data_IF_542395636727
#
_entry.id   IF_542395636727
#
_cell.length_a   1.000
_cell.length_b   1.000
_cell.length_c   1.000
_cell.angle_alpha   90.00
_cell.angle_beta   90.00
_cell.angle_gamma   90.00
#
_symmetry.space_group_name_H-M   'P 1'
#
loop_
_entity.id
_entity.type
_entity.pdbx_description
1 polymer ?
#
# COMPACT_ATOMS: atom_id res chain seq x y z
N UNK A 1 -16.93 -14.18 -9.40
CA UNK A 1 -17.68 -12.81 -10.01
C UNK A 1 -18.77 -11.82 -8.83
N UNK A 2 -19.22 -12.38 -8.12
CA UNK A 2 -20.33 -11.91 -7.22
C UNK A 2 -18.89 -10.68 -6.50
N UNK A 3 -17.71 -11.24 -6.26
CA UNK A 3 -16.75 -10.12 -5.33
C UNK A 3 -16.84 -9.08 -6.26
N UNK A 4 -16.26 -9.58 -7.51
CA UNK A 4 -15.56 -8.35 -8.19
C UNK A 4 -17.00 -7.19 -8.28
N UNK A 5 -18.36 -7.83 -8.40
CA UNK A 5 -19.05 -6.52 -8.82
C UNK A 5 -19.76 -5.96 -7.15
N UNK A 6 -19.40 -6.42 -6.53
CA UNK A 6 -19.15 -6.05 -5.00
C UNK A 6 -18.12 -4.97 -5.21
N UNK A 7 -16.88 -5.39 -5.56
CA UNK A 7 -15.90 -3.78 -5.62
C UNK A 7 -16.03 -3.31 -6.46
N UNK A 8 -16.54 -3.56 -7.72
CA UNK A 8 -17.32 -2.44 -8.80
C UNK A 8 -18.64 -1.53 -8.07
N UNK A 9 -19.16 -2.32 -7.39
CA UNK A 9 -20.38 -1.19 -6.86
C UNK A 9 -19.64 -0.42 -5.41
N UNK A 10 -18.83 -0.83 -4.67
CA UNK A 10 -17.76 -0.12 -4.07
C UNK A 10 -17.42 1.29 -4.69
N UNK A 11 -15.97 1.05 -5.65
CA UNK A 11 -15.70 2.12 -6.57
C UNK A 11 -16.66 2.95 -7.25
N UNK A 12 -18.10 2.77 -7.66
CA UNK A 12 -18.99 3.78 -8.53
C UNK A 12 -19.26 4.33 -7.01
N UNK A 13 -19.74 4.28 -5.61
CA UNK A 13 -19.68 4.96 -4.23
C UNK A 13 -18.67 6.14 -4.19
N UNK A 14 -17.95 5.76 -4.56
CA UNK A 14 -16.24 6.27 -4.09
C UNK A 14 -16.58 7.46 -5.79
N UNK A 15 -17.44 7.55 -6.53
CA UNK A 15 -17.20 8.29 -7.91
C UNK A 15 -16.55 7.91 -8.97
N UNK A 16 -15.96 6.26 -9.12
CA UNK A 16 -15.15 6.05 -10.17
C UNK A 16 -15.70 4.68 -10.35
N UNK A 17 -15.86 4.64 -12.35
CA UNK A 17 -16.25 3.50 -12.64
C UNK A 17 -15.21 2.19 -12.91
N UNK A 18 -15.64 1.26 -12.37
CA UNK A 18 -14.76 -0.06 -12.74
C UNK A 18 -15.04 -1.21 -13.20
N UNK A 19 -15.02 -1.68 -14.33
CA UNK A 19 -15.71 -2.56 -14.86
C UNK A 19 -15.27 -4.28 -14.07
N UNK A 20 -16.03 -4.95 -13.91
CA UNK A 20 -15.46 -6.97 -13.61
C UNK A 20 -14.39 -7.14 -14.06
N UNK A 21 -14.09 -6.85 -15.13
CA UNK A 21 -12.92 -7.88 -15.88
C UNK A 21 -11.64 -6.74 -15.74
N UNK A 22 -11.68 -5.49 -15.23
CA UNK A 22 -10.56 -4.80 -15.06
C UNK A 22 -10.44 -4.98 -12.98
N UNK A 23 -11.12 -5.58 -12.46
CA UNK A 23 -10.89 -6.18 -10.97
C UNK A 23 -10.47 -7.48 -11.01
N UNK A 24 -9.38 -7.71 -10.16
CA UNK A 24 -8.60 -8.92 -10.04
C UNK A 24 -8.31 -9.74 -8.98
N UNK A 25 -9.11 -10.92 -8.30
CA UNK A 25 -8.97 -11.45 -7.00
C UNK A 25 -7.90 -11.96 -6.88
N UNK A 26 -6.64 -11.43 -6.12
CA UNK A 26 -5.21 -12.08 -5.53
C UNK A 26 -5.30 -12.83 -4.25
N UNK A 27 -4.35 -13.32 -3.97
CA UNK A 27 -3.94 -13.93 -2.54
C UNK A 27 -3.63 -13.22 -1.89
N UNK A 28 -4.79 -12.08 -1.25
CA UNK A 28 -3.49 -10.86 -0.87
C UNK A 28 -2.76 -9.90 -1.70
N UNK A 29 -2.14 -8.68 -0.71
CA UNK A 29 -1.34 -7.33 -1.96
C UNK A 29 0.18 -8.02 -2.18
N UNK A 30 0.56 -8.86 -1.09
CA UNK A 30 2.03 -8.98 -1.98
C UNK A 30 2.21 -10.31 -2.82
N UNK A 31 1.59 -10.66 -3.39
CA UNK A 31 1.67 -11.93 -4.59
C UNK A 31 0.87 -10.89 -6.10
N UNK A 32 0.34 -9.66 -5.53
CA UNK A 32 0.17 -9.10 -6.69
C UNK A 32 1.54 -8.14 -7.11
N UNK A 33 2.03 -7.42 -5.96
CA UNK A 33 2.85 -6.63 -6.05
C UNK A 33 4.36 -7.28 -6.66
N UNK A 34 4.35 -8.59 -6.10
CA UNK A 34 5.38 -9.73 -7.10
C UNK A 34 4.88 -9.76 -8.40
N UNK A 35 4.01 -10.19 -8.73
CA UNK A 35 3.31 -10.52 -10.46
C UNK A 35 3.59 -9.30 -11.11
N UNK A 36 3.17 -7.99 -10.70
CA UNK A 36 3.18 -7.14 -11.28
C UNK A 36 4.20 -6.40 -11.56
N UNK A 37 5.66 -6.65 -10.80
CA UNK A 37 6.72 -6.21 -10.96
C UNK A 37 7.34 -7.24 -11.58
N UNK A 38 6.96 -8.51 -12.30
CA UNK A 38 7.66 -9.42 -13.13
C UNK A 38 7.34 -9.88 -14.24
N UNK A 39 5.86 -8.53 -14.62
CA UNK A 39 5.57 -8.61 -15.49
C UNK A 39 6.20 -7.70 -17.17
N UNK A 40 6.84 -6.68 -16.92
CA UNK A 40 8.15 -6.00 -17.68
C UNK A 40 8.92 -6.16 -17.83
N UNK A 41 9.99 -5.72 -18.72
CA UNK A 41 11.12 -5.12 -18.37
C UNK A 41 11.74 -4.17 -17.82
N UNK A 42 11.34 -3.35 -16.72
CA UNK A 42 11.44 -2.55 -16.12
C UNK A 42 12.92 -1.49 -15.82
N UNK A 43 13.60 -0.53 -16.60
CA UNK A 43 14.86 -0.13 -16.07
C UNK A 43 15.37 0.44 -14.87
N UNK A 44 14.45 1.33 -14.38
CA UNK A 44 14.73 1.67 -13.39
C UNK A 44 13.31 1.95 -12.56
N UNK A 45 13.29 1.41 -11.13
CA UNK A 45 12.09 1.96 -10.32
C UNK A 45 12.19 3.06 -8.95
N UNK A 46 11.29 4.29 -9.37
CA UNK A 46 11.26 4.63 -8.22
C UNK A 46 10.86 4.20 -7.12
N UNK A 47 11.30 4.71 -6.29
CA UNK A 47 11.23 4.51 -4.70
C UNK A 47 11.16 5.40 -3.76
N UNK A 48 10.11 5.80 -3.09
CA UNK A 48 9.96 6.94 -1.88
C UNK A 48 10.06 6.43 -0.56
N UNK A 49 11.18 6.80 0.43
CA UNK A 49 11.39 6.11 1.20
C UNK A 49 10.84 7.50 2.90
N UNK A 50 10.56 7.12 4.27
CA UNK A 50 10.53 5.05 4.68
C UNK A 50 9.69 4.54 3.92
N UNK A 51 9.73 3.46 2.95
CA UNK A 51 8.58 2.31 2.71
C UNK A 51 8.74 1.09 3.16
N UNK A 52 7.56 0.10 2.44
CA UNK A 52 7.83 -1.37 2.75
C UNK A 52 8.88 -1.99 2.07
N UNK A 53 9.89 -2.63 2.92
CA UNK A 53 11.04 -3.07 2.27
C UNK A 53 10.69 -4.28 0.66
N UNK A 54 9.46 -4.71 0.94
CA UNK A 54 9.10 -5.34 -0.24
C UNK A 54 9.59 -5.16 -1.11
N UNK A 55 9.03 -3.58 -2.00
CA UNK A 55 9.72 -3.15 -3.00
C UNK A 55 11.25 -3.27 -3.43
N UNK A 56 11.96 -2.77 -2.79
CA UNK A 56 13.54 -2.89 -3.00
C UNK A 56 13.86 -4.20 -3.21
N UNK A 57 13.40 -5.22 -2.52
CA UNK A 57 13.56 -6.78 -2.67
C UNK A 57 13.15 -7.17 -4.12
N UNK A 58 11.72 -7.36 -4.27
CA UNK A 58 11.48 -6.90 -5.66
C UNK A 58 11.93 -6.27 -7.38
N UNK A 59 12.57 -5.43 -6.90
CA UNK A 59 13.57 -4.88 -7.70
C UNK A 59 14.73 -5.73 -8.00
N UNK A 60 15.15 -6.01 -6.66
CA UNK A 60 16.65 -6.69 -6.26
C UNK A 60 16.46 -8.22 -7.39
N UNK A 61 15.51 -8.45 -7.19
CA UNK A 61 14.73 -10.00 -7.67
C UNK A 61 14.68 -9.91 -9.31
N UNK A 62 13.74 -8.87 -9.74
CA UNK A 62 13.33 -8.98 -10.93
C UNK A 62 15.07 -7.92 -12.11
N UNK A 63 16.31 -7.52 -11.31
CA UNK A 63 16.95 -6.64 -11.70
C UNK A 63 16.63 -5.10 -12.45
N UNK A 64 15.81 -4.93 -11.65
CA UNK A 64 15.20 -3.15 -11.61
C UNK A 64 16.44 -2.66 -11.09
N UNK A 65 16.81 -1.43 -11.26
CA UNK A 65 17.63 -0.85 -10.60
C UNK A 65 16.73 0.43 -10.18
N UNK A 66 17.23 1.11 -9.03
CA UNK A 66 15.97 1.68 -8.12
C UNK A 66 16.71 3.22 -7.82
N UNK A 67 16.25 4.01 -7.61
CA UNK A 67 15.95 5.63 -7.72
C UNK A 67 15.23 5.67 -6.33
N UNK A 68 16.16 5.64 -5.07
CA UNK A 68 15.99 5.84 -3.73
C UNK A 68 15.49 7.69 -3.40
N UNK A 69 14.57 7.94 -2.96
CA UNK A 69 14.14 9.49 -2.70
C UNK A 69 13.51 9.44 -1.53
N UNK A 70 14.24 9.84 -0.74
CA UNK A 70 13.72 10.36 0.88
C UNK A 70 13.66 11.84 1.23
N UNK A 71 12.54 12.31 1.01
CA UNK A 71 11.99 13.82 0.63
C UNK A 71 10.84 13.93 0.61
N UNK A 72 10.53 15.43 0.02
CA UNK A 72 9.04 15.96 -0.22
C UNK A 72 8.08 15.24 -1.12
N UNK A 73 7.22 15.28 -0.91
CA UNK A 73 6.16 14.00 -2.16
C UNK A 73 6.26 15.40 -3.29
N UNK A 74 6.60 16.43 -3.52
CA UNK A 74 6.52 17.78 -4.45
C UNK A 74 7.25 17.35 -5.38
N UNK A 75 8.76 17.16 -4.66
CA UNK A 75 9.47 16.71 -5.51
C UNK A 75 9.64 15.22 -6.61
N UNK A 76 8.74 14.88 -6.21
CA UNK A 76 8.60 12.70 -6.60
C UNK A 76 9.08 13.16 -8.42
N UNK A 77 7.60 13.90 -9.06
CA UNK A 77 7.89 13.61 -10.72
C UNK A 77 9.39 14.49 -10.42
N UNK A 78 9.67 14.99 -10.52
CA UNK A 78 11.37 15.82 -10.47
C UNK A 78 12.45 14.62 -10.65
N UNK A 79 12.23 13.92 -9.19
CA UNK A 79 13.40 12.54 -8.96
C UNK A 79 13.10 11.57 -9.95
N UNK A 80 11.67 11.47 -10.22
CA UNK A 80 11.56 10.26 -11.24
C UNK A 80 12.16 10.39 -12.50
N UNK A 81 12.03 11.72 -12.85
CA UNK A 81 12.76 12.39 -14.16
C UNK A 81 13.93 12.35 -14.04
N UNK A 82 14.44 12.89 -13.39
CA UNK A 82 15.98 13.18 -13.03
C UNK A 82 16.88 11.60 -12.94
N UNK A 83 16.28 10.23 -12.75
CA UNK A 83 16.74 9.27 -12.85
C UNK A 83 15.95 8.20 -14.01
N UNK A 84 15.19 8.72 -14.69
CA UNK A 84 14.51 8.29 -15.95
C UNK A 84 13.89 6.62 -15.43
N UNK A 85 12.95 7.07 -14.35
CA UNK A 85 12.35 6.20 -13.64
C UNK A 85 11.27 5.21 -14.97
N UNK A 86 10.66 4.27 -14.84
CA UNK A 86 9.75 3.64 -15.93
C UNK A 86 8.84 3.35 -14.95
N UNK A 87 8.69 2.79 -13.52
CA UNK A 87 7.90 2.29 -12.92
C UNK A 87 8.40 3.15 -11.67
N UNK A 88 7.17 3.48 -11.02
CA UNK A 88 6.90 3.68 -9.47
C UNK A 88 6.18 3.12 -8.59
N UNK A 89 6.59 2.88 -7.21
CA UNK A 89 6.20 1.88 -5.90
C UNK A 89 5.68 3.06 -5.20
N UNK A 90 4.44 3.04 -5.07
CA UNK A 90 3.46 4.39 -4.03
C UNK A 90 2.97 3.33 -2.89
N UNK A 91 2.96 3.39 -1.87
CA UNK A 91 2.42 3.19 -0.76
C UNK A 91 1.71 4.08 -0.21
N UNK A 92 0.59 3.96 -0.26
CA UNK A 92 -0.91 5.31 -0.10
C UNK A 92 -1.94 4.67 0.50
N UNK A 93 -2.53 5.15 2.28
CA UNK A 93 -1.22 5.22 3.02
C UNK A 93 -0.24 4.48 3.54
N UNK A 94 0.62 5.19 3.96
CA UNK A 94 1.88 4.40 3.54
C UNK A 94 2.49 3.56 5.34
N UNK A 95 2.98 2.17 4.30
CA UNK A 95 3.54 1.83 5.76
C UNK A 95 5.59 1.74 5.54
N UNK A 96 5.74 2.57 6.69
CA UNK A 96 5.64 2.36 7.87
C UNK A 96 5.18 3.75 8.46
N UNK A 97 4.88 4.70 8.00
CA UNK A 97 4.37 6.20 8.46
C UNK A 97 3.07 6.31 8.63
N UNK A 98 2.52 5.54 8.13
CA UNK A 98 0.56 5.55 8.16
C UNK A 98 0.25 7.25 7.22
N UNK A 99 1.01 7.49 6.98
CA UNK A 99 0.54 9.06 6.05
C UNK A 99 -0.29 8.74 5.13
N UNK A 100 -0.87 9.92 4.44
CA UNK A 100 -1.19 9.60 2.60
C UNK A 100 -0.42 10.60 2.39
N UNK A 101 -0.30 9.95 0.53
CA UNK A 101 0.20 10.82 -0.57
C UNK A 101 -1.26 12.43 -0.77
N UNK A 102 -0.22 13.19 -0.90
CA UNK A 102 -1.26 14.09 -1.15
C UNK A 102 -1.89 13.96 -2.46
N UNK A 103 -3.05 14.67 -3.18
CA UNK A 103 -3.84 14.14 -4.04
C UNK A 103 -2.66 14.86 -5.10
N UNK A 104 -2.72 16.02 -5.18
CA UNK A 104 -1.68 16.64 -6.65
C UNK A 104 -0.55 16.40 -6.68
N UNK A 105 0.57 15.52 -5.66
CA UNK A 105 1.42 15.28 -5.77
C UNK A 105 1.22 14.08 -6.48
N UNK A 106 0.23 12.89 -6.41
CA UNK A 106 0.31 11.67 -6.82
C UNK A 106 -0.23 11.55 -8.25
N UNK A 107 -1.64 12.87 -8.59
CA UNK A 107 -1.64 13.29 -10.22
C UNK A 107 -0.71 13.38 -11.07
N UNK A 108 0.05 14.52 -10.63
CA UNK A 108 1.14 15.43 -11.17
C UNK A 108 2.43 13.77 -11.55
N UNK A 109 2.04 12.74 -10.87
CA UNK A 109 3.21 11.85 -10.91
C UNK A 109 2.77 10.80 -11.97
N UNK A 110 1.16 10.89 -12.05
CA UNK A 110 0.55 9.86 -12.66
C UNK A 110 0.42 10.60 -14.17
N UNK A 111 0.55 12.04 -14.32
CA UNK A 111 0.30 12.98 -15.38
C UNK A 111 1.99 12.61 -16.79
N UNK A 112 2.67 12.62 -15.72
CA UNK A 112 4.08 12.11 -16.15
C UNK A 112 4.06 11.03 -16.65
N UNK A 113 4.47 9.79 -15.63
CA UNK A 113 4.38 8.16 -15.98
C UNK A 113 3.15 8.14 -17.60
N UNK A 114 2.04 8.73 -17.68
CA UNK A 114 1.35 8.68 -18.59
C UNK A 114 2.33 9.03 -19.77
N UNK A 115 2.69 10.41 -20.09
CA UNK A 115 3.04 11.06 -20.97
C UNK A 115 4.36 9.94 -21.55
N UNK A 116 5.07 9.15 -21.00
CA UNK A 116 5.93 8.53 -21.33
C UNK A 116 5.62 6.58 -21.40
N UNK A 117 4.73 6.16 -20.91
CA UNK A 117 3.99 5.31 -20.92
C UNK A 117 5.03 4.49 -19.54
N UNK A 118 4.82 5.19 -18.45
CA UNK A 118 5.49 4.20 -17.18
C UNK A 118 4.31 4.12 -16.58
N UNK A 119 4.35 3.21 -15.31
CA UNK A 119 3.48 2.76 -14.62
C UNK A 119 3.98 2.43 -13.31
N UNK A 120 2.41 3.20 -12.71
CA UNK A 120 2.73 3.38 -11.20
C UNK A 120 2.09 1.91 -10.46
N UNK A 121 2.95 1.31 -9.62
CA UNK A 121 1.97 0.29 -8.55
C UNK A 121 2.01 0.82 -7.45
N UNK A 122 0.81 1.15 -7.11
CA UNK A 122 -0.24 1.90 -5.92
C UNK A 122 -0.69 0.85 -4.72
N UNK A 123 0.32 0.37 -3.79
CA UNK A 123 0.11 -0.41 -2.39
C UNK A 123 -0.99 0.05 -2.02
N UNK A 124 -2.30 0.10 -1.98
CA UNK A 124 -3.61 1.02 -1.20
C UNK A 124 -3.59 -0.18 0.04
N UNK A 125 -2.84 -0.89 0.56
CA UNK A 125 -3.08 -2.06 1.77
C UNK A 125 -3.70 -1.31 2.76
N UNK A 126 -4.21 -0.28 3.27
CA UNK A 126 -4.35 0.61 4.23
C UNK A 126 -5.71 1.66 3.73
N UNK A 127 -6.22 1.31 2.37
CA UNK A 127 -7.15 2.63 1.98
C UNK A 127 -7.94 2.75 2.64
N UNK A 128 -8.57 1.44 3.24
CA UNK A 128 -9.81 1.01 3.95
C UNK A 128 -9.58 1.63 5.26
N UNK A 129 -8.96 2.34 5.93
CA UNK A 129 -8.85 2.97 7.15
C UNK A 129 -8.47 4.40 6.77
N UNK A 130 -8.63 5.10 5.78
CA UNK A 130 -9.00 6.40 5.34
C UNK A 130 -10.44 6.30 4.67
N UNK A 131 -11.12 7.36 5.34
CA UNK A 131 -12.65 7.50 5.25
C UNK A 131 -12.58 8.16 3.93
N UNK A 132 -11.66 9.47 3.70
CA UNK A 132 -12.04 10.11 2.14
C UNK A 132 -10.87 9.60 1.65
N UNK A 133 -10.59 8.46 1.45
CA UNK A 133 -10.36 7.98 0.31
C UNK A 133 -10.64 7.95 -1.30
N UNK A 134 -9.49 8.51 -2.03
CA UNK A 134 -9.91 9.01 -3.46
C UNK A 134 -9.35 7.89 -4.31
N UNK A 135 -10.34 6.86 -5.02
CA UNK A 135 -9.24 6.30 -5.78
C UNK A 135 -8.64 7.05 -6.77
N UNK A 136 -7.14 6.60 -7.27
CA UNK A 136 -7.18 6.98 -8.25
C UNK A 136 -7.51 6.94 -9.90
N UNK A 137 -8.51 6.12 -10.18
CA UNK A 137 -9.08 6.07 -11.30
C UNK A 137 -9.73 7.11 -11.70
N UNK A 138 -9.60 8.31 -11.30
CA UNK A 138 -11.19 9.80 -11.55
C UNK A 138 -10.02 10.71 -12.84
N UNK A 139 -9.11 10.44 -12.97
CA UNK A 139 -8.33 10.97 -14.19
C UNK A 139 -7.87 10.11 -15.28
N UNK A 140 -7.71 10.56 -16.53
CA UNK A 140 -7.27 10.06 -18.10
C UNK A 140 -5.77 9.11 -17.31
N UNK A 141 -5.15 9.95 -17.03
CA UNK A 141 -3.86 9.77 -16.64
C UNK A 141 -3.67 8.57 -15.83
N UNK A 142 -3.96 8.67 -14.43
CA UNK A 142 -4.04 7.45 -13.42
C UNK A 142 -5.00 6.26 -14.11
N UNK A 143 -5.98 6.34 -14.86
CA UNK A 143 -6.58 4.98 -15.77
C UNK A 143 -5.58 4.48 -16.79
N UNK A 144 -4.85 5.41 -17.35
CA UNK A 144 -3.58 4.40 -18.22
C UNK A 144 -2.62 4.06 -17.54
N UNK A 145 -1.97 4.08 -15.87
CA UNK A 145 -0.70 4.31 -15.30
C UNK A 145 -0.48 3.75 -14.35
N UNK A 146 -2.17 3.88 -13.50
CA UNK A 146 -1.89 2.85 -12.32
C UNK A 146 -2.44 1.40 -12.14
N UNK A 147 -2.04 0.28 -11.79
CA UNK A 147 -2.00 -0.52 -11.18
C UNK A 147 -2.51 -0.86 -9.45
N UNK A 148 -3.93 -0.60 -8.74
CA UNK A 148 -4.11 -0.44 -7.50
C UNK A 148 -4.24 -1.60 -7.22
N UNK A 149 -3.67 -1.97 -6.08
CA UNK A 149 -3.46 -3.29 -4.98
C UNK A 149 -4.24 -2.96 -3.81
N UNK A 150 -4.43 -3.96 -3.74
CA UNK A 150 -5.81 -3.64 -2.15
C UNK A 150 -5.68 -4.81 -1.45
N UNK A 151 -5.99 -5.37 0.25
CA UNK A 151 -6.16 -6.43 0.85
C UNK A 151 -6.90 -5.92 1.84
N UNK A 152 -7.97 -7.51 1.93
CA UNK A 152 -8.69 -7.49 3.19
C UNK A 152 -7.57 -8.11 4.22
N UNK A 153 -6.47 -8.29 4.24
CA UNK A 153 -5.60 -8.69 5.53
C UNK A 153 -5.61 -7.60 6.69
N UNK A 154 -5.71 -6.51 6.25
CA UNK A 154 -5.75 -5.41 7.53
C UNK A 154 -7.20 -4.97 8.07
N UNK A 155 -7.88 -4.55 6.62
CA UNK A 155 -9.65 -4.03 7.18
C UNK A 155 -10.18 -4.95 7.58
N UNK A 156 -9.94 -6.72 7.47
CA UNK A 156 -11.20 -7.29 7.96
C UNK A 156 -10.05 -8.34 8.71
N UNK A 157 -9.13 -8.37 9.02
CA UNK A 157 -7.89 -9.22 9.52
C UNK A 157 -8.09 -10.46 9.50
N UNK A 158 -8.04 -10.29 7.68
CA UNK A 158 -7.71 -11.58 6.91
C UNK A 158 -6.67 -12.04 6.39
N UNK A 159 -5.71 -11.52 7.57
CA UNK A 159 -4.47 -11.81 7.34
C UNK A 159 -3.97 -13.62 7.03
N UNK A 160 -4.29 -14.37 7.50
CA UNK A 160 -4.61 -15.85 7.40
C UNK A 160 -5.20 -16.44 6.05
N UNK A 161 -6.32 -15.67 5.75
CA UNK A 161 -7.27 -16.24 5.10
C UNK A 161 -6.49 -15.63 3.44
N UNK A 162 -5.99 -15.04 3.53
CA UNK A 162 -5.50 -14.58 1.61
C UNK A 162 -6.45 -14.01 1.06
N UNK A 163 -7.20 -13.11 0.73
CA UNK A 163 -7.31 -12.37 0.11
C UNK A 163 -7.31 -10.96 -0.25
N UNK A 164 -7.21 -10.28 -1.35
CA UNK A 164 -7.14 -8.96 -1.60
C UNK A 164 -7.59 -8.89 -3.48
N UNK A 165 -7.45 -7.56 -4.02
CA UNK A 165 -7.79 -7.44 -5.31
C UNK A 165 -6.93 -6.35 -5.73
N UNK A 166 -6.92 -6.42 -7.33
CA UNK A 166 -5.99 -5.63 -7.49
C UNK A 166 -7.10 -5.01 -9.32
N UNK A 167 -6.96 -3.31 -8.81
CA UNK A 167 -7.81 -2.89 -9.99
C UNK A 167 -7.07 -2.44 -11.11
N UNK A 168 -7.11 -2.81 -12.56
CA UNK A 168 -6.16 -2.09 -13.46
C UNK A 168 -6.88 -1.57 -14.79
N UNK A 169 -7.14 -0.65 -15.23
CA UNK A 169 -8.09 -0.25 -16.56
C UNK A 169 -7.34 -0.70 -17.31
N UNK A 170 -8.80 -0.92 -18.49
CA UNK A 170 -8.13 -1.65 -19.78
C UNK A 170 -6.91 -0.58 -20.36
N UNK A 171 -6.84 0.48 -20.50
CA UNK A 171 -6.13 1.47 -20.80
C UNK A 171 -4.64 1.38 -20.84
N UNK A 172 -4.05 0.55 -19.13
CA UNK A 172 -2.72 0.07 -18.99
C UNK A 172 -2.34 -0.57 -19.20
N UNK A 173 -1.34 -0.16 -19.41
CA UNK A 173 -0.04 -1.47 -20.67
C UNK A 173 -0.10 -2.38 -19.90
N UNK A 174 -0.05 -2.56 -18.66
CA UNK A 174 0.52 -4.23 -17.94
C UNK A 174 -1.19 -4.98 -18.16
N UNK A 175 -2.50 -4.50 -18.06
CA UNK A 175 -3.34 -5.08 -18.19
C UNK A 175 -3.79 -6.60 -18.91
N UNK A 176 -3.61 -6.62 -20.20
CA UNK A 176 -4.00 -7.93 -20.92
C UNK A 176 -2.40 -8.79 -20.38
N UNK A 177 -0.97 -8.19 -19.94
CA UNK A 177 -0.07 -9.01 -19.53
C UNK A 177 -0.18 -9.66 -18.05
N UNK A 178 -1.33 -8.73 -17.50
CA UNK A 178 -1.79 -9.04 -15.84
C UNK A 178 -2.92 -10.10 -15.98
N UNK A 179 -3.71 -10.01 -16.63
CA UNK A 179 -4.94 -10.92 -17.15
C UNK A 179 -4.17 -12.50 -17.84
N UNK A 180 -3.23 -12.21 -18.54
CA UNK A 180 -2.76 -13.67 -19.02
C UNK A 180 -1.73 -13.70 -18.01
N UNK A 181 -1.21 -13.46 -17.37
CA UNK A 181 -0.69 -14.20 -15.71
C UNK A 181 -0.92 -14.82 -14.61
N UNK A 182 -2.26 -14.03 -14.42
CA UNK A 182 -3.39 -14.69 -13.43
C UNK A 182 -3.81 -16.09 -13.86
N UNK A 183 -4.24 -16.02 -15.14
CA UNK A 183 -4.89 -17.61 -15.55
C UNK A 183 -4.26 -18.28 -16.06
N UNK A 184 -2.42 -18.26 -16.08
CA UNK A 184 -1.35 -19.16 -16.53
C UNK A 184 -0.78 -19.36 -14.51
N UNK A 185 -1.10 -19.23 -13.85
CA UNK A 185 -0.40 -19.44 -12.73
C UNK A 185 -1.68 -19.92 -11.78
N UNK A 186 -2.78 -19.33 -11.45
CA UNK A 186 -4.20 -19.10 -10.48
C UNK A 186 -5.72 -19.91 -11.20
N UNK A 187 -5.97 -21.00 -11.01
CA UNK A 187 -7.23 -21.38 -11.29
C UNK A 187 -8.50 -20.49 -10.75
N UNK A 188 -8.08 -19.10 -10.13
CA UNK A 188 -8.55 -18.25 -8.90
C UNK A 188 -8.06 -18.67 -7.58
N UNK A 189 -8.38 -17.70 -6.88
CA UNK A 189 -8.30 -17.36 -5.02
C UNK A 189 -9.22 -18.28 -4.43
N UNK A 190 -9.00 -18.86 -3.33
CA UNK A 190 -9.80 -19.83 -2.49
C UNK A 190 -11.34 -19.19 -2.33
N UNK A 191 -12.37 -20.27 -3.34
CA UNK A 191 -13.37 -19.48 -3.13
C UNK A 191 -14.29 -19.24 -1.19
N UNK A 192 -14.09 -20.19 -0.27
CA UNK A 192 -13.98 -19.46 1.20
C UNK A 192 -13.36 -18.22 1.14
N UNK A 193 -12.54 -17.70 0.86
CA UNK A 193 -11.92 -16.42 1.51
C UNK A 193 -12.52 -15.55 0.72
N UNK A 194 -12.78 -15.63 -0.89
CA UNK A 194 -13.78 -14.73 -1.65
C UNK A 194 -14.93 -14.51 -1.29
N UNK A 195 -15.70 -15.53 -0.75
CA UNK A 195 -17.45 -15.51 0.11
C UNK A 195 -17.43 -14.56 1.38
N UNK A 196 -15.88 -14.81 2.17
CA UNK A 196 -16.09 -14.24 3.48
C UNK A 196 -15.34 -12.63 2.88
N UNK A 197 -14.98 -12.85 2.08
CA UNK A 197 -15.02 -10.92 1.24
C UNK A 197 -15.85 -9.92 0.87
N UNK A 198 -16.64 -10.90 0.27
CA UNK A 198 -18.07 -10.18 -0.06
C UNK A 198 -19.08 -10.63 0.77
N UNK A 199 -18.86 -11.20 1.74
CA UNK A 199 -20.39 -10.94 3.02
C UNK A 199 -19.79 -9.44 3.76
N UNK A 200 -18.03 -9.05 3.61
CA UNK A 200 -17.86 -7.97 5.18
C UNK A 200 -18.36 -6.96 4.10
N UNK A 201 -18.32 -6.95 2.60
CA UNK A 201 -18.74 -5.79 1.54
C UNK A 201 -20.48 -5.56 1.57
N UNK A 202 -21.08 -7.03 1.55
CA UNK A 202 -22.79 -6.97 1.62
C UNK A 202 -23.40 -6.51 2.88
N UNK A 203 -22.33 -5.99 4.16
CA UNK A 203 -22.56 -6.07 5.04
C UNK A 203 -22.19 -4.44 5.27
N UNK A 204 -22.16 -3.16 4.68
CA UNK A 204 -21.54 -1.81 4.43
C UNK A 204 -20.81 -2.12 5.53
N UNK A 205 -19.55 -2.75 5.09
CA UNK A 205 -17.89 -2.06 5.80
C UNK A 205 -18.59 -2.01 6.84
N UNK A 206 -19.18 -2.50 8.04
CA UNK A 206 -20.31 -2.15 8.92
C UNK A 206 -19.53 -1.85 10.08
N UNK A 207 -20.53 -1.29 11.06
CA UNK A 207 -20.27 -1.05 12.49
C UNK A 207 -18.69 -1.31 13.03
N UNK A 208 -18.91 -2.80 12.77
CA UNK A 208 -17.60 -3.68 13.08
C UNK A 208 -16.33 -3.23 12.73
N UNK A 209 -16.01 -3.01 11.57
CA UNK A 209 -14.62 -2.37 10.71
C UNK A 209 -14.46 -0.91 11.58
N UNK A 210 -15.84 0.05 11.37
CA UNK A 210 -15.08 1.04 11.81
C UNK A 210 -14.79 1.37 13.77
N UNK A 211 -15.84 0.29 14.41
CA UNK A 211 -15.23 0.13 15.88
C UNK A 211 -14.20 -0.64 15.77
N UNK A 212 -13.16 -1.44 14.68
CA UNK A 212 -12.06 -1.98 15.19
C UNK A 212 -10.94 -1.09 14.52
N UNK A 213 -11.51 -0.26 13.79
CA UNK A 213 -10.74 1.02 13.06
C UNK A 213 -9.97 1.84 14.54
N UNK A 214 -11.64 2.37 15.29
CA UNK A 214 -11.02 3.15 16.03
C UNK A 214 -10.75 2.27 17.07
N UNK A 215 -11.11 1.58 17.53
CA UNK A 215 -9.86 0.40 18.44
C UNK A 215 -8.96 0.80 18.15
N UNK A 216 -7.84 0.57 16.77
CA UNK A 216 -6.85 0.54 16.94
C UNK A 216 -6.29 2.01 16.96
N UNK A 217 -6.95 3.53 16.61
CA UNK A 217 -6.61 4.75 16.65
C UNK A 217 -6.41 4.98 18.16
N UNK A 218 -7.30 4.45 19.25
CA UNK A 218 -7.14 4.61 20.59
C UNK A 218 -5.54 3.72 21.18
N UNK A 219 -5.46 2.39 20.52
CA UNK A 219 -4.36 1.94 20.58
C UNK A 219 -2.96 2.89 20.42
N UNK A 220 -2.91 3.45 19.05
CA UNK A 220 -1.93 4.15 18.41
C UNK A 220 -1.74 5.32 19.58
N UNK A 221 -2.92 5.94 19.87
CA UNK A 221 -3.04 7.16 21.38
C UNK A 221 -2.33 6.78 22.59
N UNK A 222 -2.30 5.53 23.23
CA UNK A 222 -1.81 4.79 24.06
C UNK A 222 -0.25 4.70 23.76
N UNK A 223 0.27 3.89 23.04
CA UNK A 223 1.64 3.52 22.48
C UNK A 223 2.11 4.77 22.23
N UNK A 224 1.52 6.17 21.59
CA UNK A 224 2.44 7.29 21.34
C UNK A 224 2.33 8.32 22.56
N UNK A 225 1.87 8.21 23.52
CA UNK A 225 1.57 8.72 25.05
C UNK A 225 3.20 8.46 25.70
N UNK A 226 3.88 7.67 25.67
CA UNK A 226 5.31 7.59 26.80
C UNK A 226 6.22 8.51 25.26
N UNK A 227 6.10 8.57 24.20
CA UNK A 227 7.07 9.29 22.97
C UNK A 227 6.86 10.97 23.39
N UNK A 228 5.35 10.70 22.92
CA UNK A 228 5.32 12.58 23.22
C UNK A 228 5.59 13.18 24.30
N UNK A 229 5.19 12.49 25.74
CA UNK A 229 6.05 12.85 27.04
C UNK A 229 7.42 13.03 26.95
N UNK A 230 8.15 12.42 25.96
CA UNK A 230 9.31 12.35 26.14
C UNK A 230 10.13 13.30 25.39
N UNK A 231 9.25 13.89 24.68
CA UNK A 231 9.39 14.58 23.35
C UNK A 231 9.57 14.34 22.05
N UNK A 232 9.83 12.66 21.70
CA UNK A 232 9.82 12.05 20.32
C UNK A 232 8.46 13.02 19.09
N UNK A 233 8.98 13.63 18.30
CA UNK A 233 8.12 13.35 17.25
C UNK A 233 7.55 11.84 16.71
N UNK A 234 5.94 11.71 16.27
CA UNK A 234 5.72 10.10 15.79
C UNK A 234 4.89 10.88 14.65
N UNK A 235 4.58 9.71 13.73
CA UNK A 235 3.60 9.67 12.29
C UNK A 235 3.03 8.46 12.65
N UNK A 236 1.43 8.79 11.73
CA UNK A 236 0.64 7.57 11.57
C UNK A 236 -0.41 7.55 13.02
N UNK A 237 -1.34 6.38 13.48
CA UNK A 237 -2.17 5.87 13.94
C UNK A 237 -3.46 6.59 13.74
N UNK A 238 -3.59 7.00 12.30
CA UNK A 238 -4.82 7.14 11.66
C UNK A 238 -5.14 6.36 10.54
N UNK A 239 -4.32 6.56 9.54
CA UNK A 239 -4.72 5.71 8.03
C UNK A 239 -3.87 4.49 7.94
N UNK A 240 -3.09 3.82 9.01
CA UNK A 240 -2.89 2.74 9.11
C UNK A 240 -2.83 2.40 10.93
N UNK A 241 -2.70 1.14 10.96
CA UNK A 241 -2.32 0.57 12.56
C UNK A 241 -1.17 0.58 13.10
N UNK A 242 -0.47 1.55 12.72
CA UNK A 242 1.21 2.08 13.28
C UNK A 242 1.27 3.10 13.73
N UNK A 243 2.06 3.36 14.81
CA UNK A 243 2.72 4.55 14.67
C UNK A 243 4.48 4.38 14.52
N UNK A 244 4.98 5.61 13.72
CA UNK A 244 6.47 5.81 13.66
C UNK A 244 7.24 6.49 13.91
N UNK A 245 8.26 6.15 15.22
CA UNK A 245 8.78 7.04 16.24
C UNK A 245 10.12 7.25 15.41
N UNK A 246 10.53 8.52 15.21
CA UNK A 246 11.65 9.04 15.32
C UNK A 246 12.73 8.72 16.80
N UNK A 247 13.33 7.94 16.97
CA UNK A 247 14.21 7.25 18.45
C UNK A 247 15.76 8.50 18.92
N UNK A 248 16.26 9.11 17.63
CA UNK A 248 16.99 9.60 17.50
C UNK A 248 18.47 8.95 17.88
N UNK A 249 18.34 7.62 17.49
CA UNK A 249 19.73 6.78 17.80
C UNK A 249 19.39 5.35 16.84
N UNK A 250 19.82 4.64 16.74
CA UNK A 250 19.63 3.36 16.01
C UNK A 250 18.09 2.32 16.36
N UNK A 251 17.92 2.44 15.30
CA UNK A 251 16.14 1.91 15.23
C UNK A 251 16.41 -0.04 15.80
N UNK A 252 17.45 -0.22 15.13
CA UNK A 252 17.87 -1.53 15.92
C UNK A 252 18.36 -1.59 16.68
N UNK A 253 19.37 -0.91 17.41
CA UNK A 253 19.55 -0.76 18.66
C UNK A 253 18.41 -0.68 20.22
N UNK A 254 17.79 0.59 19.59
CA UNK A 254 16.43 0.62 20.80
C UNK A 254 15.48 -0.61 20.88
N UNK A 255 15.09 -1.46 19.71
CA UNK A 255 14.46 -2.27 19.65
C UNK A 255 15.13 -3.52 20.19
N UNK A 256 16.10 -3.73 20.42
CA UNK A 256 16.98 -4.73 21.22
C UNK A 256 17.34 -4.41 22.58
N UNK A 257 17.07 -3.08 22.80
CA UNK A 257 17.15 -2.56 24.35
C UNK A 257 15.71 -2.82 24.57
N UNK A 258 14.89 -2.55 24.27
CA UNK A 258 13.44 -2.57 24.16
C UNK A 258 13.09 -4.32 24.47
N UNK A 259 13.58 -5.00 23.68
CA UNK A 259 13.08 -6.92 23.91
C UNK A 259 13.63 -7.34 25.15
N UNK A 260 14.99 -6.92 25.18
CA UNK A 260 16.22 -7.33 26.18
C UNK A 260 15.61 -6.65 27.89
N UNK A 261 15.18 -5.35 27.48
CA UNK A 261 14.69 -4.87 29.16
C UNK A 261 13.38 -5.01 29.41
N UNK A 262 12.63 -5.24 28.63
CA UNK A 262 11.08 -5.10 29.08
C UNK A 262 10.78 -6.44 28.30
N UNK A 263 10.98 -6.78 27.24
CA UNK A 263 10.17 -8.22 26.50
C UNK A 263 8.79 -7.05 25.29
N UNK A 264 9.77 -6.23 25.05
CA UNK A 264 8.92 -5.36 24.06
C UNK A 264 9.54 -5.76 22.64
N UNK A 265 8.79 -6.14 21.92
CA UNK A 265 8.89 -6.11 20.29
C UNK A 265 8.59 -5.21 19.24
N UNK A 266 9.22 -4.17 19.00
CA UNK A 266 8.78 -3.26 18.08
C UNK A 266 9.69 -4.08 16.67
N UNK A 267 9.34 -3.19 15.38
CA UNK A 267 10.09 -2.97 14.04
C UNK A 267 11.03 -1.95 14.19
N UNK A 268 12.34 -2.31 14.03
CA UNK A 268 13.44 -1.48 13.53
C UNK A 268 13.39 -0.70 12.03
N UNK A 269 13.57 1.05 12.23
CA UNK A 269 13.44 1.26 10.98
C UNK A 269 14.00 1.33 9.15
N UNK A 270 15.39 0.83 9.49
CA UNK A 270 16.63 0.58 8.99
C UNK A 270 15.54 -0.39 7.76
N UNK A 271 15.02 -1.23 7.78
CA UNK A 271 14.72 -2.19 6.96
C UNK A 271 13.45 -0.99 5.78
N UNK A 272 12.88 -0.03 6.43
CA UNK A 272 11.93 0.63 5.78
C UNK A 272 13.19 2.19 4.83
N UNK A 273 14.11 1.74 5.22
CA UNK A 273 15.07 3.12 4.80
C UNK A 273 15.32 3.97 5.83
N UNK A 274 14.92 3.99 7.14
CA UNK A 274 15.08 5.23 8.55
C UNK A 274 15.40 4.92 9.68
N UNK A 275 16.99 4.82 9.69
CA UNK A 275 17.83 3.96 10.35
C UNK A 275 17.40 4.69 12.10
N UNK A 276 17.44 5.92 12.25
CA UNK A 276 17.11 6.36 13.58
C UNK A 276 15.29 6.35 14.12
N UNK A 277 14.63 5.40 13.27
CA UNK A 277 13.02 5.41 14.18
C UNK A 277 13.08 3.59 14.07
N UNK A 278 11.89 3.44 14.19
CA UNK A 278 11.16 1.89 15.04
C UNK A 278 9.54 2.42 14.19
N UNK A 279 8.89 1.22 13.95
CA UNK A 279 7.18 1.10 13.56
C UNK A 279 7.13 0.32 14.58
N UNK A 280 5.63 0.74 15.62
CA UNK A 280 5.22 -0.13 16.90
C UNK A 280 3.47 -0.48 15.66
N UNK A 281 3.17 -1.67 16.12
CA UNK A 281 2.07 -2.14 15.76
C UNK A 281 1.12 -1.88 16.99
N UNK A 282 -0.32 -1.30 16.19
CA UNK A 282 -1.50 -0.72 17.21
C UNK A 282 -2.54 -2.12 16.87
N UNK A 283 -1.84 -3.17 16.39
CA UNK A 283 -3.29 -4.19 16.21
C UNK A 283 -3.34 -5.47 17.21
N UNK A 284 -2.64 -5.33 18.36
CA UNK A 284 -2.62 -5.42 19.78
C UNK A 284 -3.66 -5.37 20.48
#
# INVERSE_FOLDING_TARGET
LPLRKAICEYYKMLGCDVEPDEVFITAGAKPALADLASLAEFDCAFLPVPSYPLYAELCAAYKIKTAVFGGDENDYVKRAKENNCDLCFICSPCNPTGEKLGYKPFIDLCEYENARGGVIILDAAYAFFDDEYTPPFVTKAACSTVCEIRTFSKSLSFTGVRCGFTVIKKQNPLYGAFKKLLSLKYNGVNITAQRAALAAFSYNMSAEFYARREYYRKNAEVLAAPFVKRGYGFFGGVYAPYIFVNVGVSGERFALDLLEKSAVCVTPGEGFGAENSIRISCLC
#
